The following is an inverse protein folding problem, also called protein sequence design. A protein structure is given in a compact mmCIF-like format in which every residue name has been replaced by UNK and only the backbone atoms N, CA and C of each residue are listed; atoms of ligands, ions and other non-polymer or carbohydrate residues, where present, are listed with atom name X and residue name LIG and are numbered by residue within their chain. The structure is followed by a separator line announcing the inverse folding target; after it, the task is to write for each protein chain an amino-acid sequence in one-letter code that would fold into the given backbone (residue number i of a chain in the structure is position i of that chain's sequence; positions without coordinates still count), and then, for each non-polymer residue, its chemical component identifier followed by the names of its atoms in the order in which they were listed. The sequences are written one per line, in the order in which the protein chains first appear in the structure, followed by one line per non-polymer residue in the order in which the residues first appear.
data_IF_369425787070
#
_entry.id   IF_369425787070
#
_cell.length_a   1.000
_cell.length_b   1.000
_cell.length_c   1.000
_cell.angle_alpha   90.00
_cell.angle_beta   90.00
_cell.angle_gamma   90.00
#
_symmetry.space_group_name_H-M   'P 1'
#
loop_
_entity.id
_entity.type
_entity.pdbx_description
1 polymer ?
#
# COMPACT_ATOMS: atom_id res chain seq x y z
N UNK A 1 20.27 4.07 56.22
CA UNK A 1 20.23 3.33 56.96
C UNK A 1 19.93 2.14 55.69
N UNK A 2 20.75 1.80 54.82
CA UNK A 2 21.99 0.67 55.28
C UNK A 2 20.77 -0.31 54.02
N UNK A 3 21.93 -0.26 52.90
CA UNK A 3 22.95 -1.55 53.15
C UNK A 3 22.62 -2.84 52.54
N UNK A 4 22.81 -3.74 51.65
CA UNK A 4 24.01 -4.00 51.57
C UNK A 4 24.19 -4.94 49.81
N UNK A 5 24.66 -4.71 49.11
CA UNK A 5 26.32 -5.81 48.74
C UNK A 5 25.36 -7.58 48.21
N UNK A 6 26.11 -7.55 47.11
CA UNK A 6 26.79 -8.86 46.83
C UNK A 6 26.65 -9.14 45.14
N UNK A 7 27.88 -8.78 44.73
CA UNK A 7 28.78 -9.56 43.31
C UNK A 7 29.49 -10.48 43.96
N UNK A 8 30.54 -11.71 43.72
CA UNK A 8 30.59 -11.90 42.16
C UNK A 8 30.61 -13.05 42.03
N UNK A 9 31.40 -13.36 40.90
CA UNK A 9 32.75 -14.28 40.49
C UNK A 9 32.28 -15.64 39.84
N UNK A 10 32.85 -15.95 39.02
CA UNK A 10 33.86 -16.15 37.91
C UNK A 10 34.21 -17.69 37.73
N UNK A 11 34.39 -17.77 36.66
CA UNK A 11 35.97 -19.12 36.70
C UNK A 11 35.02 -20.48 36.38
N UNK A 12 35.53 -21.18 35.14
CA UNK A 12 35.53 -22.44 34.69
C UNK A 12 36.37 -22.81 33.53
N UNK A 13 37.69 -22.34 32.99
CA UNK A 13 38.17 -22.84 31.27
C UNK A 13 38.52 -24.90 32.07
N UNK A 14 38.25 -25.29 30.99
CA UNK A 14 39.13 -26.89 30.47
C UNK A 14 40.20 -26.46 29.18
N UNK A 15 40.64 -26.55 29.43
CA UNK A 15 41.76 -27.12 27.81
C UNK A 15 42.13 -28.74 28.05
N UNK A 16 41.75 -28.92 26.91
CA UNK A 16 42.83 -30.06 26.42
C UNK A 16 42.47 -31.45 25.70
N UNK A 17 42.67 -31.93 25.41
CA UNK A 17 44.62 -32.33 24.88
C UNK A 17 44.32 -32.22 22.98
N UNK A 18 45.22 -31.74 22.30
CA UNK A 18 45.44 -32.28 21.16
C UNK A 18 45.96 -33.43 21.06
N UNK A 19 45.99 -34.68 19.59
CA UNK A 19 46.43 -36.04 19.50
C UNK A 19 46.68 -35.45 17.32
N UNK A 20 48.11 -35.63 17.40
CA UNK A 20 49.36 -35.91 16.91
C UNK A 20 48.88 -36.96 15.31
N UNK A 21 49.53 -36.19 14.52
CA UNK A 21 49.70 -36.62 13.27
C UNK A 21 50.22 -37.73 12.85
N UNK A 22 49.21 -38.53 11.86
CA UNK A 22 50.41 -39.46 10.93
C UNK A 22 50.13 -39.45 9.52
N UNK A 23 51.56 -39.04 9.08
CA UNK A 23 51.37 -38.87 7.28
C UNK A 23 51.67 -40.82 7.11
N UNK A 24 50.57 -41.50 6.22
CA UNK A 24 50.46 -42.26 5.09
C UNK A 24 51.04 -41.63 3.70
N UNK A 25 51.95 -41.98 3.41
CA UNK A 25 52.74 -41.90 1.87
C UNK A 25 52.14 -43.11 1.27
N UNK A 26 51.41 -43.16 0.30
CA UNK A 26 51.19 -44.53 -0.45
C UNK A 26 51.45 -43.74 -1.93
N UNK A 27 52.29 -44.71 -2.90
CA UNK A 27 52.60 -44.12 -3.69
C UNK A 27 51.46 -44.45 -5.17
N UNK A 28 51.52 -43.03 -5.63
CA UNK A 28 50.90 -43.27 -7.09
C UNK A 28 50.56 -44.68 -7.87
N UNK A 29 49.64 -45.15 -8.52
CA UNK A 29 49.61 -45.65 -9.87
C UNK A 29 48.73 -44.99 -10.80
N UNK A 30 49.31 -44.25 -11.84
CA UNK A 30 48.02 -43.61 -12.56
C UNK A 30 47.08 -44.46 -13.39
N UNK A 31 45.82 -44.22 -13.65
CA UNK A 31 45.04 -45.33 -14.30
C UNK A 31 44.79 -44.49 -16.01
N UNK A 32 44.58 -45.74 -16.72
CA UNK A 32 44.82 -45.25 -18.19
C UNK A 32 43.58 -44.86 -18.78
N UNK A 33 43.84 -43.38 -20.32
CA UNK A 33 42.08 -43.15 -20.16
C UNK A 33 41.18 -44.20 -20.74
N UNK A 34 40.28 -43.76 -20.26
CA UNK A 34 39.13 -44.63 -20.87
C UNK A 34 38.33 -44.09 -21.94
N UNK A 35 38.01 -44.12 -23.11
CA UNK A 35 37.86 -43.50 -24.34
C UNK A 35 36.33 -42.65 -23.96
N UNK A 36 36.42 -41.90 -24.13
CA UNK A 36 34.87 -40.48 -23.94
C UNK A 36 34.05 -41.14 -24.91
N UNK A 37 33.41 -41.45 -24.43
CA UNK A 37 31.69 -41.49 -25.31
C UNK A 37 31.47 -39.74 -25.24
N UNK A 38 31.55 -39.56 -26.48
CA UNK A 38 30.78 -37.89 -26.74
C UNK A 38 29.14 -38.25 -26.51
N UNK A 39 28.30 -37.78 -25.78
CA UNK A 39 26.94 -37.66 -25.61
C UNK A 39 26.79 -36.48 -26.50
N UNK A 40 26.32 -36.26 -27.98
CA UNK A 40 25.67 -35.13 -28.07
C UNK A 40 24.99 -34.56 -27.33
N UNK A 41 25.17 -33.13 -27.06
CA UNK A 41 24.54 -32.53 -26.02
C UNK A 41 23.25 -31.65 -27.04
N UNK A 42 22.45 -32.53 -27.31
CA UNK A 42 21.15 -31.81 -27.45
C UNK A 42 20.09 -30.69 -26.30
N UNK A 43 20.48 -30.37 -25.16
CA UNK A 43 20.18 -30.15 -24.39
C UNK A 43 19.74 -28.29 -24.72
N UNK A 44 21.03 -27.12 -24.97
CA UNK A 44 20.74 -26.31 -25.16
C UNK A 44 19.62 -25.49 -25.68
N UNK A 45 18.69 -26.56 -26.69
CA UNK A 45 17.96 -25.30 -27.25
C UNK A 45 16.71 -25.31 -27.39
N UNK A 46 16.64 -26.63 -26.42
CA UNK A 46 15.33 -26.44 -25.65
C UNK A 46 14.98 -26.00 -24.11
N UNK A 47 16.08 -25.67 -23.52
CA UNK A 47 16.23 -24.83 -22.28
C UNK A 47 16.08 -23.20 -22.73
N UNK A 48 16.41 -22.87 -23.63
CA UNK A 48 16.08 -21.50 -24.57
C UNK A 48 15.10 -21.42 -25.13
N UNK A 49 14.28 -22.31 -25.71
CA UNK A 49 13.10 -21.85 -26.25
C UNK A 49 11.97 -21.94 -24.10
N UNK A 50 12.23 -22.53 -23.59
CA UNK A 50 11.54 -22.56 -22.17
C UNK A 50 11.50 -21.30 -21.60
N UNK A 51 12.78 -20.36 -21.28
CA UNK A 51 13.12 -19.19 -20.76
C UNK A 51 12.66 -18.11 -21.77
N UNK A 52 12.26 -18.41 -23.14
CA UNK A 52 12.01 -17.38 -24.08
C UNK A 52 10.31 -17.61 -23.42
N UNK A 53 9.63 -18.25 -23.43
CA UNK A 53 8.27 -18.38 -23.24
C UNK A 53 8.08 -18.12 -21.27
N UNK A 54 8.88 -18.39 -21.18
CA UNK A 54 8.57 -17.35 -19.48
C UNK A 54 8.43 -15.89 -19.60
N UNK A 55 9.08 -15.69 -20.18
CA UNK A 55 9.65 -13.90 -20.28
C UNK A 55 8.45 -12.90 -21.30
N UNK A 56 7.21 -13.64 -21.79
CA UNK A 56 6.02 -13.03 -22.69
C UNK A 56 4.65 -13.29 -21.23
N UNK A 57 5.01 -14.25 -20.14
CA UNK A 57 3.99 -13.94 -19.01
C UNK A 57 3.55 -12.63 -18.12
N UNK A 58 5.21 -11.82 -18.41
CA UNK A 58 5.04 -10.86 -17.60
C UNK A 58 4.48 -10.04 -17.77
N UNK A 59 3.17 -10.04 -17.96
CA UNK A 59 2.28 -8.68 -18.26
C UNK A 59 1.73 -7.98 -17.02
N UNK A 60 2.42 -7.27 -16.62
CA UNK A 60 2.53 -6.00 -15.59
C UNK A 60 1.08 -5.38 -16.12
N UNK A 61 0.14 -5.79 -15.71
CA UNK A 61 -1.02 -5.30 -15.66
C UNK A 61 -1.13 -3.67 -14.97
N UNK A 62 -0.55 -2.49 -15.48
CA UNK A 62 -0.51 -0.94 -15.24
C UNK A 62 -2.13 -1.46 -15.22
N UNK A 63 -2.38 -0.52 -13.45
CA UNK A 63 -3.44 -0.61 -13.14
C UNK A 63 -4.07 1.09 -13.30
N UNK A 64 -5.03 0.52 -14.54
CA UNK A 64 -5.97 1.94 -15.36
C UNK A 64 -6.60 2.75 -13.97
N UNK A 65 -6.89 3.96 -13.80
CA UNK A 65 -7.93 4.71 -13.41
C UNK A 65 -9.42 4.11 -13.91
N UNK A 66 -9.72 4.19 -12.82
CA UNK A 66 -10.95 3.53 -12.38
C UNK A 66 -12.29 5.18 -12.65
N UNK A 67 -12.67 4.87 -13.81
CA UNK A 67 -13.26 6.31 -14.15
C UNK A 67 -15.30 5.96 -14.46
N UNK A 68 -15.41 4.93 -13.94
CA UNK A 68 -16.80 3.95 -14.49
C UNK A 68 -17.44 4.02 -13.32
N UNK A 69 -17.67 4.41 -11.71
CA UNK A 69 -18.58 4.49 -10.85
C UNK A 69 -19.72 4.76 -10.90
N UNK A 70 -20.53 4.08 -10.20
CA UNK A 70 -21.63 5.76 -9.75
C UNK A 70 -21.86 6.47 -9.47
N UNK A 71 -22.31 7.53 -9.25
CA UNK A 71 -22.27 8.67 -9.01
C UNK A 71 -23.95 9.25 -7.96
N UNK A 72 -23.31 10.46 -7.20
CA UNK A 72 -24.35 10.55 -6.66
C UNK A 72 -24.10 12.24 -6.63
N UNK A 73 -24.93 13.39 -6.53
CA UNK A 73 -24.95 14.51 -6.28
C UNK A 73 -25.09 15.05 -4.52
N UNK A 74 -23.38 15.29 -4.71
CA UNK A 74 -23.87 16.17 -2.99
C UNK A 74 -23.70 17.76 -2.93
N UNK A 75 -24.31 18.27 -1.59
CA UNK A 75 -23.95 19.70 -1.68
C UNK A 75 -23.07 19.97 -0.15
N UNK A 76 -22.37 21.46 -0.71
CA UNK A 76 -21.67 21.82 0.32
C UNK A 76 -21.93 23.38 0.49
N UNK A 77 -22.70 23.61 1.30
CA UNK A 77 -23.35 25.13 1.60
C UNK A 77 -24.22 25.03 -0.01
N UNK A 78 -24.26 26.00 -0.72
CA UNK A 78 -24.79 26.45 -1.82
C UNK A 78 -23.80 25.61 -3.23
N UNK A 79 -22.74 25.24 -3.06
CA UNK A 79 -22.06 24.50 -4.00
C UNK A 79 -22.13 23.00 -4.29
N UNK A 80 -22.38 22.50 -6.06
CA UNK A 80 -23.01 21.21 -5.77
C UNK A 80 -21.59 20.69 -6.12
N UNK A 81 -21.41 19.30 -6.30
CA UNK A 81 -20.66 18.38 -5.94
C UNK A 81 -21.16 16.63 -6.97
N UNK A 82 -20.56 16.93 -8.12
CA UNK A 82 -20.44 15.55 -8.32
C UNK A 82 -19.62 14.05 -7.98
N UNK A 83 -19.71 13.35 -6.79
CA UNK A 83 -19.09 12.54 -6.93
C UNK A 83 -19.31 11.07 -7.17
N UNK A 84 -18.61 10.50 -7.27
CA UNK A 84 -18.14 9.50 -7.59
C UNK A 84 -18.32 8.33 -6.22
N UNK A 85 -18.65 7.17 -6.45
CA UNK A 85 -18.80 6.55 -5.24
C UNK A 85 -17.85 5.51 -5.21
N UNK A 86 -17.01 4.94 -3.98
CA UNK A 86 -15.79 4.17 -4.31
C UNK A 86 -16.97 3.44 -2.86
N UNK A 87 -17.88 2.20 -3.17
CA UNK A 87 -18.37 1.48 -2.05
C UNK A 87 -17.82 0.32 -1.65
N UNK A 88 -17.36 -0.40 -2.91
CA UNK A 88 -16.58 -1.92 -2.66
C UNK A 88 -15.00 -1.94 -2.18
N UNK A 89 -14.35 -3.16 -1.31
CA UNK A 89 -12.97 -2.77 -1.19
C UNK A 89 -11.96 -2.22 -2.56
N UNK A 90 -12.74 -2.78 -3.11
CA UNK A 90 -11.89 -2.78 -4.26
C UNK A 90 -11.26 -1.34 -4.98
N UNK A 91 -13.00 -0.79 -4.54
CA UNK A 91 -12.79 0.09 -5.55
C UNK A 91 -12.32 1.50 -4.81
N UNK A 92 -12.49 1.54 -3.47
CA UNK A 92 -11.15 2.65 -2.46
C UNK A 92 -10.02 2.14 -2.52
N UNK A 93 -9.98 0.72 -2.30
CA UNK A 93 -8.46 0.96 -2.54
C UNK A 93 -7.76 1.46 -4.01
N UNK A 94 -8.48 1.88 -4.54
CA UNK A 94 -7.78 2.15 -6.30
C UNK A 94 -8.03 3.72 -5.60
N UNK A 95 -9.00 4.00 -5.57
CA UNK A 95 -9.42 5.58 -5.08
C UNK A 95 -9.23 6.58 -6.57
N UNK A 96 -8.81 7.49 -6.39
CA UNK A 96 -8.31 8.90 -7.53
C UNK A 96 -6.60 7.82 -8.06
N UNK A 97 -6.30 7.13 -7.72
CA UNK A 97 -5.06 5.98 -8.52
C UNK A 97 -5.11 6.44 -9.81
N UNK A 98 -3.83 6.91 -10.58
CA UNK A 98 -3.85 7.28 -12.16
C UNK A 98 -4.77 7.95 -13.10
N UNK A 99 -5.46 8.95 -12.32
CA UNK A 99 -6.20 9.77 -12.87
C UNK A 99 -5.06 11.20 -13.08
N UNK A 100 -5.28 11.77 -14.73
CA UNK A 100 -4.22 12.97 -14.83
C UNK A 100 -5.46 14.08 -14.52
N UNK A 101 -6.48 13.97 -14.50
CA UNK A 101 -7.43 15.11 -14.09
C UNK A 101 -8.89 14.85 -13.57
N UNK A 102 -9.00 15.90 -12.92
CA UNK A 102 -10.39 16.17 -11.94
C UNK A 102 -11.18 16.67 -12.35
N UNK A 103 -12.34 17.23 -13.25
CA UNK A 103 -13.25 18.83 -13.20
C UNK A 103 -13.56 18.92 -11.23
N UNK A 104 -13.46 20.62 -11.81
CA UNK A 104 -13.48 21.20 -10.57
C UNK A 104 -14.66 20.92 -9.28
N UNK A 105 -16.01 20.63 -10.03
CA UNK A 105 -17.60 20.36 -9.62
C UNK A 105 -17.31 18.79 -9.52
N UNK A 106 -16.04 18.40 -9.59
CA UNK A 106 -16.10 16.53 -9.29
C UNK A 106 -15.08 16.14 -8.21
N UNK A 107 -15.67 14.38 -7.26
CA UNK A 107 -14.89 13.91 -6.62
C UNK A 107 -15.47 12.88 -6.27
N UNK A 108 -14.47 11.81 -5.58
CA UNK A 108 -14.93 10.85 -4.80
C UNK A 108 -15.48 10.90 -3.51
N UNK A 109 -16.41 9.87 -3.35
CA UNK A 109 -17.01 9.32 -1.79
C UNK A 109 -16.69 8.24 -2.02
N UNK A 110 -15.38 7.80 -0.57
CA UNK A 110 -15.94 6.89 -0.29
C UNK A 110 -16.62 6.13 0.51
N UNK A 111 -17.61 5.02 0.79
CA UNK A 111 -18.27 4.58 1.85
C UNK A 111 -17.83 3.67 2.14
N UNK A 112 -18.17 3.39 3.81
CA UNK A 112 -17.49 2.37 4.62
C UNK A 112 -18.64 1.84 5.32
N UNK A 113 -18.25 0.53 5.50
CA UNK A 113 -19.32 -0.37 5.97
C UNK A 113 -19.78 0.23 7.14
N UNK A 114 -18.83 0.12 8.51
CA UNK A 114 -18.70 0.64 9.58
C UNK A 114 -17.99 1.80 9.96
N UNK A 115 -18.36 2.79 10.63
CA UNK A 115 -17.38 4.04 11.17
C UNK A 115 -16.60 3.18 11.64
N UNK A 116 -15.25 4.13 11.63
CA UNK A 116 -13.84 4.12 12.20
C UNK A 116 -13.04 4.95 11.76
N UNK A 117 -11.37 5.09 12.33
CA UNK A 117 -10.29 5.53 11.92
C UNK A 117 -9.70 5.35 10.86
N UNK A 118 -10.61 6.47 9.80
CA UNK A 118 -10.27 6.21 8.12
C UNK A 118 -8.84 7.03 7.87
N UNK A 119 -7.93 6.23 7.24
CA UNK A 119 -6.43 6.76 7.00
C UNK A 119 -6.25 6.71 5.32
N UNK A 120 -5.86 7.37 4.78
CA UNK A 120 -5.76 7.57 3.27
C UNK A 120 -4.08 7.89 3.36
N UNK A 121 -3.63 7.27 1.71
CA UNK A 121 -2.73 7.60 1.39
C UNK A 121 -2.80 8.24 0.20
N UNK A 122 -1.53 8.66 -0.63
CA UNK A 122 -1.53 9.16 -2.52
C UNK A 122 -0.60 8.35 -2.65
N UNK A 123 -0.94 6.87 -2.53
CA UNK A 123 0.53 6.07 -3.60
C UNK A 123 -0.61 6.29 -5.06
N UNK A 124 0.36 6.15 -5.86
CA UNK A 124 0.26 6.32 -7.30
C UNK A 124 -1.38 7.48 -7.57
N UNK A 125 -1.55 8.52 -6.87
CA UNK A 125 -2.13 9.12 -7.22
C UNK A 125 -1.26 10.70 -7.55
N UNK A 126 -2.11 10.91 -8.74
CA UNK A 126 -1.21 12.24 -9.69
C UNK A 126 -1.60 13.72 -9.28
N UNK A 127 -3.12 13.54 -8.80
CA UNK A 127 -3.63 14.74 -8.50
C UNK A 127 -3.54 15.44 -6.86
N UNK A 128 -2.93 16.50 -6.47
CA UNK A 128 -3.47 16.76 -5.08
C UNK A 128 -4.57 17.02 -5.02
N UNK A 129 -4.77 16.60 -3.85
CA UNK A 129 -6.01 15.98 -3.10
C UNK A 129 -6.14 16.87 -2.10
N UNK A 130 -8.05 17.09 -1.28
CA UNK A 130 -7.99 17.39 -0.09
C UNK A 130 -8.86 16.58 0.12
N UNK A 131 -8.52 15.61 1.20
CA UNK A 131 -9.66 14.52 2.27
C UNK A 131 -10.45 15.54 3.20
N UNK A 132 -12.12 15.24 2.80
CA UNK A 132 -13.34 15.31 4.18
C UNK A 132 -13.61 14.16 4.57
N UNK A 133 -13.17 13.99 6.25
CA UNK A 133 -13.80 12.97 7.28
C UNK A 133 -15.23 13.55 7.21
N UNK A 134 -15.66 12.37 7.48
CA UNK A 134 -17.26 13.02 6.98
C UNK A 134 -18.13 11.84 8.09
N UNK A 135 -18.99 12.70 9.07
CA UNK A 135 -19.49 11.72 10.01
C UNK A 135 -20.77 11.09 9.09
N UNK A 136 -21.80 10.41 9.74
CA UNK A 136 -22.87 9.73 9.60
C UNK A 136 -24.26 10.85 9.02
N UNK A 137 -23.73 11.82 10.20
CA UNK A 137 -25.18 13.27 9.78
C UNK A 137 -24.55 13.99 9.06
N UNK A 138 -23.64 13.72 7.80
CA UNK A 138 -22.64 14.97 6.65
C UNK A 138 -21.79 15.50 7.33
N UNK A 139 -21.66 15.81 8.89
CA UNK A 139 -20.78 16.59 9.41
C UNK A 139 -19.16 16.49 8.50
N UNK A 140 -18.93 17.82 8.75
CA UNK A 140 -17.00 17.26 8.11
C UNK A 140 -16.60 17.13 9.43
N UNK A 141 -15.98 16.34 9.89
CA UNK A 141 -14.97 16.15 11.11
C UNK A 141 -13.78 16.91 10.86
N UNK A 142 -12.95 16.73 9.62
CA UNK A 142 -11.85 17.90 9.36
C UNK A 142 -11.70 17.36 8.09
N UNK A 143 -10.76 18.12 7.65
CA UNK A 143 -9.87 18.45 6.17
C UNK A 143 -8.51 17.92 6.49
N UNK A 144 -7.95 17.39 5.03
CA UNK A 144 -6.31 17.31 5.37
C UNK A 144 -6.04 17.27 3.76
N UNK A 145 -5.22 18.15 3.47
CA UNK A 145 -4.30 18.18 2.27
C UNK A 145 -3.57 17.31 2.19
N UNK A 146 -3.21 16.49 0.75
CA UNK A 146 -2.50 15.27 0.85
C UNK A 146 -1.95 15.90 -0.54
N UNK A 147 -0.31 15.69 -0.63
CA UNK A 147 0.42 15.70 -1.75
C UNK A 147 0.65 14.03 -2.44
N UNK A 148 0.79 14.59 -3.63
CA UNK A 148 0.13 13.65 -4.74
C UNK A 148 1.90 12.12 -4.36
N UNK A 149 1.59 11.46 -4.65
CA UNK A 149 2.58 10.28 -4.70
C UNK A 149 3.24 10.32 -3.55
N UNK A 150 2.86 10.58 -2.06
CA UNK A 150 2.84 10.52 -1.08
C UNK A 150 2.49 9.04 -0.74
N UNK A 151 3.40 8.42 0.49
CA UNK A 151 2.77 7.23 1.46
C UNK A 151 2.26 7.59 3.18
N UNK A 152 2.51 9.10 3.45
CA UNK A 152 1.78 9.77 4.42
C UNK A 152 0.85 9.30 4.83
N UNK A 153 0.26 8.79 5.87
CA UNK A 153 -1.09 8.52 6.69
C UNK A 153 -1.80 9.66 6.88
N UNK A 154 -2.85 10.13 6.27
CA UNK A 154 -4.05 11.29 6.57
C UNK A 154 -5.12 10.58 6.94
N UNK A 155 -5.67 10.75 8.39
CA UNK A 155 -6.58 10.00 9.38
C UNK A 155 -7.68 10.96 9.75
N UNK A 156 -8.97 10.42 10.09
CA UNK A 156 -9.82 10.95 10.77
C UNK A 156 -9.47 10.98 11.83
N UNK A 157 -9.82 12.26 12.46
CA UNK A 157 -10.00 12.64 14.14
C UNK A 157 -10.98 11.91 14.70
N UNK A 158 -11.95 11.49 14.13
CA UNK A 158 -13.27 10.79 14.71
C UNK A 158 -13.22 9.51 14.03
N UNK A 159 -14.10 8.58 13.99
CA UNK A 159 -14.52 7.28 13.44
C UNK A 159 -15.52 7.97 12.56
N UNK A 160 -15.32 7.32 10.95
CA UNK A 160 -16.29 7.89 10.39
C UNK A 160 -16.26 7.06 9.26
N UNK A 161 -17.50 6.97 8.35
CA UNK A 161 -18.22 6.01 7.49
C UNK A 161 -17.80 6.89 5.89
N UNK A 162 -17.66 8.13 6.13
CA UNK A 162 -17.27 8.62 4.60
C UNK A 162 -16.31 9.39 4.44
N UNK A 163 -15.55 9.64 3.50
CA UNK A 163 -14.74 10.21 3.00
C UNK A 163 -14.91 10.72 1.56
N UNK A 164 -14.88 12.30 1.65
CA UNK A 164 -14.58 13.06 0.07
C UNK A 164 -13.64 13.85 -0.13
N UNK A 165 -12.86 13.01 -0.93
CA UNK A 165 -11.87 13.56 -2.01
C UNK A 165 -11.97 14.66 -3.09
N UNK A 166 -11.86 15.64 -2.86
CA UNK A 166 -12.04 16.50 -4.12
C UNK A 166 -10.53 17.20 -4.23
N UNK A 167 -10.43 17.76 -5.32
CA UNK A 167 -9.18 18.60 -5.97
C UNK A 167 -8.85 19.74 -4.87
N UNK A 168 -6.89 19.52 -4.37
CA UNK A 168 -6.47 20.24 -3.12
C UNK A 168 -7.00 22.03 -3.11
N UNK A 169 -7.13 22.79 -2.25
CA UNK A 169 -8.23 23.52 -2.13
C UNK A 169 -9.85 24.08 -2.28
N UNK A 170 -10.23 22.76 -2.89
CA UNK A 170 -11.71 23.62 -3.50
C UNK A 170 -12.14 23.94 -2.10
N UNK A 171 -12.29 23.28 -0.96
CA UNK A 171 -13.02 23.64 0.56
C UNK A 171 -12.46 24.85 0.68
N UNK A 172 -11.43 25.13 1.09
CA UNK A 172 -10.76 26.71 0.71
C UNK A 172 -11.53 27.70 0.39
N UNK A 173 -11.14 27.52 -1.11
CA UNK A 173 -11.95 28.46 -2.64
C UNK A 173 -13.60 28.80 -1.73
N UNK A 174 -13.91 27.86 -1.36
CA UNK A 174 -15.62 27.85 -1.14
C UNK A 174 -15.64 28.79 0.53
N UNK A 175 -14.86 28.53 1.38
CA UNK A 175 -15.29 29.03 2.40
C UNK A 175 -15.67 27.54 3.59
N UNK A 176 -16.00 26.14 3.03
CA UNK A 176 -15.78 25.20 3.61
C UNK A 176 -14.83 24.21 5.02
N UNK A 177 -15.28 24.22 5.62
CA UNK A 177 -14.48 23.97 7.15
C UNK A 177 -15.01 22.99 7.76
N UNK A 178 -13.93 22.29 8.87
CA UNK A 178 -14.23 21.39 9.61
C UNK A 178 -15.70 21.92 10.76
N UNK A 179 -16.74 21.08 10.81
CA UNK A 179 -17.96 21.78 11.32
C UNK A 179 -19.14 21.93 10.27
N UNK A 180 -18.77 22.00 8.91
CA UNK A 180 -19.75 22.66 7.82
C UNK A 180 -20.27 20.94 8.04
N UNK A 181 -21.68 20.43 7.41
CA UNK A 181 -21.97 19.83 6.35
C UNK A 181 -22.20 19.65 5.04
N UNK A 182 -22.46 18.11 4.36
CA UNK A 182 -22.69 17.70 3.50
C UNK A 182 -24.05 17.71 3.53
N UNK A 183 -24.81 17.58 2.35
CA UNK A 183 -26.29 17.57 2.24
C UNK A 183 -26.09 16.54 0.55
N UNK A 184 -27.71 16.04 0.53
CA UNK A 184 -27.64 14.87 -0.48
C UNK A 184 -27.32 13.31 0.11
N UNK A 185 -27.65 12.41 -0.43
CA UNK A 185 -27.14 10.65 -0.58
C UNK A 185 -25.50 10.71 0.03
N UNK A 186 -25.59 10.20 0.92
CA UNK A 186 -26.34 9.09 2.02
C UNK A 186 -26.61 10.44 3.62
N UNK A 187 -26.72 11.42 2.72
CA UNK A 187 -26.64 12.40 4.32
C UNK A 187 -27.73 12.57 4.58
N UNK A 188 -29.19 12.58 3.61
CA UNK A 188 -30.01 13.19 3.81
C UNK A 188 -31.35 12.10 4.79
N UNK A 189 -31.01 11.32 4.95
CA UNK A 189 -31.35 10.39 5.58
C UNK A 189 -31.07 10.17 7.39
N UNK A 190 -29.94 10.59 7.81
CA UNK A 190 -29.37 10.33 8.70
C UNK A 190 -29.96 11.50 9.97
N UNK A 191 -30.94 12.35 9.11
CA UNK A 191 -31.88 13.61 10.16
C UNK A 191 -33.29 13.16 10.88
N UNK A 192 -33.53 11.55 10.48
CA UNK A 192 -34.87 11.33 10.67
C UNK A 192 -34.99 10.11 12.40
#
# INVERSE_FOLDING_TARGET
MSDRDGGPDANGGILGPRKHRHCYKAHSRAPHPSPSKVIPTMLPRLAVLLALACAALSNASAQDAQLDLPRTRLSAGMYQIDAQVAAMPRQREIGLMNRKEMPQAEGMLFVFEQPATQCFWMKNTLLPLTAAFVADDGRIVNLVDMQPRTLDSHCSKEPVRYVLEMNQGWFERKNIRSGARLGGRPFDNASR
#
